data_IF_964221786397
#
_entry.id   IF_964221786397
#
_cell.length_a   1.000
_cell.length_b   1.000
_cell.length_c   1.000
_cell.angle_alpha   90.00
_cell.angle_beta   90.00
_cell.angle_gamma   90.00
#
_symmetry.space_group_name_H-M   'P 1'
#
loop_
_entity.id
_entity.type
_entity.pdbx_description
1 polymer ?
#
# COMPACT_ATOMS: atom_id res chain seq x y z
N UNK A 1 9.82 -37.23 19.27
CA UNK A 1 11.75 -37.27 20.04
C UNK A 1 11.78 -35.89 19.71
N UNK A 2 11.00 -35.10 20.69
CA UNK A 2 11.80 -33.51 21.19
C UNK A 2 10.84 -33.22 22.07
N UNK A 3 10.92 -33.14 23.19
CA UNK A 3 9.94 -32.61 24.81
C UNK A 3 9.81 -31.14 24.26
N UNK A 4 8.80 -30.44 25.05
CA UNK A 4 7.88 -28.97 25.28
C UNK A 4 9.30 -29.05 26.33
N UNK A 5 9.73 -27.65 26.04
CA UNK A 5 9.32 -26.69 27.38
C UNK A 5 8.27 -25.82 28.10
N UNK A 6 8.72 -26.12 29.19
CA UNK A 6 7.52 -25.03 30.07
C UNK A 6 8.81 -24.47 30.86
N UNK A 7 8.32 -23.09 31.40
CA UNK A 7 9.07 -22.30 32.05
C UNK A 7 7.72 -20.90 32.17
N UNK A 8 6.43 -21.06 33.16
CA UNK A 8 6.72 -20.10 34.53
C UNK A 8 7.53 -18.47 34.22
N UNK A 9 6.40 -17.91 34.58
CA UNK A 9 5.71 -17.05 35.56
C UNK A 9 6.88 -16.36 36.01
N UNK A 10 6.76 -14.89 36.49
CA UNK A 10 6.69 -14.11 37.25
C UNK A 10 5.86 -12.42 37.46
N UNK A 11 5.26 -12.06 38.36
CA UNK A 11 4.13 -10.96 38.83
C UNK A 11 4.85 -9.74 38.46
N UNK A 12 3.89 -8.89 38.73
CA UNK A 12 4.24 -7.34 38.45
C UNK A 12 4.86 -6.39 39.71
N UNK A 13 5.84 -5.64 39.14
CA UNK A 13 6.54 -4.56 40.12
C UNK A 13 5.48 -3.62 40.30
N UNK A 14 4.98 -2.93 41.04
CA UNK A 14 4.33 -1.58 41.72
C UNK A 14 5.60 -0.89 42.51
N UNK A 15 5.53 0.14 42.30
CA UNK A 15 5.65 1.57 43.13
C UNK A 15 7.02 2.19 42.05
N UNK A 16 6.53 3.21 42.06
CA UNK A 16 6.64 4.38 43.29
C UNK A 16 6.29 5.80 42.72
N UNK A 17 4.93 6.29 43.05
CA UNK A 17 4.28 7.77 43.58
C UNK A 17 5.60 8.34 43.93
N UNK A 18 6.01 9.70 42.97
CA UNK A 18 6.70 11.01 43.57
C UNK A 18 5.55 12.39 42.87
N UNK A 19 5.34 12.89 44.12
CA UNK A 19 4.76 13.83 43.88
C UNK A 19 5.68 15.17 44.43
N UNK A 20 5.97 15.59 43.28
CA UNK A 20 6.73 16.91 43.58
C UNK A 20 5.95 18.32 43.69
N UNK A 21 5.31 19.03 44.79
CA UNK A 21 4.67 20.26 44.42
C UNK A 21 5.77 21.43 44.25
N UNK A 22 5.66 22.00 43.29
CA UNK A 22 6.45 23.55 43.48
C UNK A 22 5.34 24.41 43.21
N UNK A 23 5.04 25.36 43.78
CA UNK A 23 4.36 26.86 43.76
C UNK A 23 4.91 27.78 43.08
N UNK A 24 4.20 28.71 42.53
CA UNK A 24 4.34 30.09 42.12
C UNK A 24 5.35 30.98 41.68
N UNK A 25 4.91 31.06 40.42
CA UNK A 25 5.34 32.76 40.04
C UNK A 25 4.46 33.09 38.63
N UNK A 26 3.34 34.15 39.15
CA UNK A 26 2.57 34.78 37.97
C UNK A 26 4.24 35.59 37.11
N UNK A 27 3.55 35.94 36.27
CA UNK A 27 4.37 36.76 34.69
C UNK A 27 2.76 36.95 33.97
N UNK A 28 2.41 37.98 34.32
CA UNK A 28 1.75 38.38 33.27
C UNK A 28 2.45 38.67 31.64
N UNK A 29 2.13 37.92 30.80
CA UNK A 29 2.47 38.80 29.70
C UNK A 29 2.22 38.39 28.40
N UNK A 30 1.01 39.52 28.27
CA UNK A 30 -0.09 39.60 27.13
C UNK A 30 0.64 39.87 26.20
N UNK A 31 1.11 38.10 25.18
CA UNK A 31 1.05 38.15 23.95
C UNK A 31 0.07 38.59 23.37
N UNK A 32 -0.13 39.19 22.50
CA UNK A 32 -0.99 39.57 20.94
C UNK A 32 -1.33 38.02 20.49
N UNK A 33 -2.73 37.83 20.24
CA UNK A 33 -2.91 36.60 18.85
C UNK A 33 -2.50 36.46 17.85
N UNK A 34 -1.19 35.27 17.61
CA UNK A 34 -1.28 34.71 16.39
C UNK A 34 -2.21 35.00 15.16
N UNK A 35 -0.63 35.97 14.56
CA UNK A 35 -1.51 36.05 12.83
C UNK A 35 -0.31 35.59 12.10
N UNK A 36 0.59 35.03 12.81
CA UNK A 36 1.62 34.15 12.02
C UNK A 36 1.62 32.93 11.49
N UNK A 37 0.70 32.44 12.64
CA UNK A 37 0.20 30.87 12.24
C UNK A 37 -0.71 30.70 11.10
N UNK A 38 -1.50 31.48 10.40
CA UNK A 38 -2.80 31.21 9.71
C UNK A 38 -1.93 31.36 8.10
N UNK A 39 -0.52 32.31 8.17
CA UNK A 39 -0.18 32.08 6.92
C UNK A 39 0.52 30.85 6.18
N UNK A 40 1.33 30.46 7.20
CA UNK A 40 1.58 28.97 7.28
C UNK A 40 1.28 28.29 6.97
N UNK A 41 0.04 28.07 7.05
CA UNK A 41 -0.77 26.79 6.89
C UNK A 41 -1.52 27.13 5.45
N UNK A 42 -1.87 27.74 4.79
CA UNK A 42 -2.11 28.92 3.73
C UNK A 42 -1.15 27.91 2.88
N UNK A 43 0.49 28.12 3.31
CA UNK A 43 1.39 28.24 2.14
C UNK A 43 1.56 26.92 1.89
N UNK A 44 1.27 25.87 3.03
CA UNK A 44 1.95 24.58 2.78
C UNK A 44 0.59 23.73 2.49
N UNK A 45 -0.88 24.11 2.24
CA UNK A 45 -1.65 23.07 2.08
C UNK A 45 -1.79 23.73 0.16
N UNK A 46 -1.31 24.55 -0.37
CA UNK A 46 -1.54 24.85 -1.44
C UNK A 46 -0.09 24.23 -2.17
N UNK A 47 0.68 23.84 -1.50
CA UNK A 47 1.93 23.17 -1.96
C UNK A 47 1.59 21.90 -2.16
N UNK A 48 1.22 21.10 -1.42
CA UNK A 48 0.00 19.93 -1.37
C UNK A 48 -0.51 19.39 -2.03
N UNK A 49 -1.73 20.43 -2.68
CA UNK A 49 -2.77 19.73 -3.35
C UNK A 49 -2.28 20.05 -4.63
N UNK A 50 -1.31 21.11 -4.85
CA UNK A 50 -0.42 21.18 -6.50
C UNK A 50 0.72 20.01 -6.73
N UNK A 51 1.38 19.53 -5.82
CA UNK A 51 2.14 18.32 -5.72
C UNK A 51 1.33 17.17 -6.22
N UNK A 52 0.02 16.95 -5.65
CA UNK A 52 -0.71 15.92 -5.66
C UNK A 52 -1.12 15.86 -6.90
N UNK A 53 -1.59 17.43 -7.38
CA UNK A 53 -2.44 17.08 -8.54
C UNK A 53 -1.22 16.43 -10.03
N UNK A 54 0.24 17.36 -9.90
CA UNK A 54 1.36 16.89 -10.51
C UNK A 54 1.34 14.86 -10.36
N UNK A 55 1.64 15.01 -9.35
CA UNK A 55 1.67 12.97 -8.98
C UNK A 55 0.62 12.69 -10.01
N UNK A 56 -0.96 13.04 -9.71
CA UNK A 56 -1.63 12.45 -10.37
C UNK A 56 -1.63 12.34 -12.04
N UNK A 57 -1.48 13.66 -12.32
CA UNK A 57 -1.55 13.74 -13.89
C UNK A 57 -0.16 13.14 -14.89
N UNK A 58 1.16 12.99 -14.21
CA UNK A 58 1.92 12.57 -14.56
C UNK A 58 1.56 10.68 -13.98
N UNK A 59 1.42 10.28 -13.26
CA UNK A 59 0.50 9.05 -12.79
C UNK A 59 -0.12 8.69 -14.40
N UNK A 60 -1.06 9.41 -14.30
CA UNK A 60 -2.14 8.55 -15.38
C UNK A 60 -1.80 9.23 -17.08
N UNK A 61 -1.00 9.91 -17.04
CA UNK A 61 -0.58 10.13 -18.36
C UNK A 61 0.20 9.03 -18.81
N UNK A 62 0.95 7.91 -17.58
CA UNK A 62 1.90 6.77 -18.24
C UNK A 62 1.38 5.72 -17.63
N UNK A 63 0.21 5.36 -17.38
CA UNK A 63 -0.40 4.36 -16.18
C UNK A 63 0.08 3.37 -17.22
N UNK A 64 -0.11 2.80 -18.84
CA UNK A 64 -0.01 1.94 -19.68
C UNK A 64 1.13 1.60 -20.12
N UNK A 65 2.23 2.85 -19.89
CA UNK A 65 3.45 2.71 -20.64
C UNK A 65 4.88 2.13 -19.70
N UNK A 66 5.45 0.88 -20.41
CA UNK A 66 6.09 0.16 -19.72
C UNK A 66 7.25 0.10 -19.88
N UNK A 67 7.66 1.28 -21.29
CA UNK A 67 8.88 1.22 -21.55
C UNK A 67 9.76 2.25 -21.02
N UNK A 68 9.12 3.39 -20.50
CA UNK A 68 9.39 4.75 -20.28
C UNK A 68 9.58 5.00 -18.49
N UNK A 69 9.44 4.15 -17.91
CA UNK A 69 10.20 3.95 -15.79
C UNK A 69 11.10 4.87 -15.90
N UNK A 70 12.53 4.65 -16.80
CA UNK A 70 13.59 5.34 -16.27
C UNK A 70 13.60 6.77 -16.65
N UNK A 71 12.46 7.57 -17.67
CA UNK A 71 12.05 8.89 -17.83
C UNK A 71 11.38 9.19 -17.04
N UNK A 72 9.91 8.30 -16.26
CA UNK A 72 8.99 8.64 -15.17
C UNK A 72 9.82 9.11 -13.73
N UNK A 73 10.21 8.20 -13.63
CA UNK A 73 10.46 7.55 -11.96
C UNK A 73 11.19 9.10 -11.92
N UNK A 74 12.49 9.66 -12.19
CA UNK A 74 12.83 10.59 -11.87
C UNK A 74 11.90 12.24 -11.46
N UNK A 75 10.96 12.02 -12.05
CA UNK A 75 10.09 13.23 -12.17
C UNK A 75 9.11 12.78 -11.33
N UNK A 76 8.89 11.61 -10.53
CA UNK A 76 7.97 11.28 -9.69
C UNK A 76 8.85 11.55 -8.25
N UNK A 77 9.90 11.04 -8.38
CA UNK A 77 10.76 10.79 -6.96
C UNK A 77 10.55 12.49 -6.12
N UNK A 78 11.19 13.36 -6.73
CA UNK A 78 11.04 14.74 -6.14
C UNK A 78 9.73 15.13 -5.45
N UNK A 79 8.26 14.60 -5.95
CA UNK A 79 7.26 15.12 -5.62
C UNK A 79 7.24 13.81 -4.44
N UNK A 80 7.56 12.31 -4.47
CA UNK A 80 7.04 11.67 -3.24
C UNK A 80 7.89 12.31 -2.24
N UNK A 81 9.29 12.67 -2.26
CA UNK A 81 9.91 13.36 -1.32
C UNK A 81 9.25 14.68 -0.62
N UNK A 82 8.39 15.43 -1.32
CA UNK A 82 7.94 16.02 -0.75
C UNK A 82 6.26 16.15 -0.05
N UNK A 83 5.63 14.91 -0.52
CA UNK A 83 4.57 14.59 -0.39
C UNK A 83 5.40 13.68 1.03
N UNK A 84 6.62 13.00 1.21
CA UNK A 84 6.59 12.49 2.37
C UNK A 84 6.94 13.58 3.53
N UNK A 85 7.49 14.49 3.46
CA UNK A 85 7.62 15.50 4.53
C UNK A 85 6.07 16.22 4.94
N UNK A 86 4.91 16.48 3.74
CA UNK A 86 3.88 16.75 4.42
C UNK A 86 3.37 15.92 5.13
N UNK A 87 3.33 14.65 4.85
CA UNK A 87 2.57 13.48 5.85
C UNK A 87 2.92 13.71 7.18
N UNK A 88 1.89 13.46 8.61
CA UNK A 88 2.15 13.59 9.80
C UNK A 88 1.22 12.49 10.50
N UNK A 89 1.17 11.41 9.43
CA UNK A 89 0.76 10.07 10.05
C UNK A 89 1.51 9.21 10.61
N UNK A 90 1.56 8.46 11.44
CA UNK A 90 2.06 7.80 11.95
C UNK A 90 1.73 6.11 10.87
N UNK A 91 2.85 4.62 11.34
CA UNK A 91 2.87 3.68 10.61
C UNK A 91 1.16 3.09 10.63
N UNK A 92 1.05 3.03 11.77
CA UNK A 92 -0.27 2.33 12.73
C UNK A 92 -1.10 3.27 11.82
N UNK A 93 -1.63 4.69 11.61
CA UNK A 93 -2.33 5.19 10.61
C UNK A 93 -2.46 5.24 9.62
N UNK A 94 -0.99 5.12 8.91
CA UNK A 94 -1.18 4.36 7.34
C UNK A 94 -2.09 3.56 7.21
N UNK A 95 -2.18 2.92 7.84
CA UNK A 95 -2.87 0.78 7.94
C UNK A 95 -4.68 1.34 8.04
N UNK A 96 -4.61 2.21 8.96
CA UNK A 96 -6.19 2.39 9.11
C UNK A 96 -6.54 3.30 7.61
N UNK A 97 -5.78 4.26 7.52
CA UNK A 97 -6.10 5.04 5.75
C UNK A 97 -5.95 4.14 4.76
N UNK A 98 -5.03 3.10 4.80
CA UNK A 98 -4.75 2.24 3.35
C UNK A 98 -6.33 1.34 3.25
N UNK A 99 -7.11 1.58 4.27
CA UNK A 99 -8.11 0.65 3.76
C UNK A 99 -9.16 1.11 2.91
N UNK A 100 -10.18 0.10 2.18
CA UNK A 100 -10.54 0.34 0.82
C UNK A 100 -10.14 -0.07 -0.37
N UNK A 101 -11.27 -0.13 -1.42
CA UNK A 101 -10.25 -0.25 -2.71
C UNK A 101 -9.97 0.94 -3.44
N UNK A 102 -8.43 0.74 -4.25
CA UNK A 102 -7.78 1.43 -4.69
C UNK A 102 -7.62 0.91 -6.26
N UNK A 103 -7.55 1.71 -7.50
CA UNK A 103 -6.94 1.67 -8.29
C UNK A 103 -5.35 2.31 -8.91
N UNK A 104 -4.93 1.34 -9.03
CA UNK A 104 -3.53 1.71 -9.65
C UNK A 104 -3.36 2.42 -10.59
N UNK A 105 -2.53 4.17 -10.58
CA UNK A 105 -2.57 4.88 -11.64
C UNK A 105 -1.29 4.90 -12.32
N UNK A 106 -0.10 4.09 -11.62
CA UNK A 106 1.29 4.24 -11.91
C UNK A 106 1.93 2.83 -11.17
N UNK A 107 3.31 2.44 -11.58
CA UNK A 107 4.20 1.66 -11.33
C UNK A 107 5.74 1.26 -12.21
N UNK A 108 6.31 1.21 -11.63
CA UNK A 108 7.62 1.15 -12.15
C UNK A 108 8.11 -0.76 -12.24
N UNK A 109 7.31 -0.69 -11.43
CA UNK A 109 7.01 -2.41 -10.90
C UNK A 109 6.92 -3.05 -12.32
N UNK A 110 7.86 -4.21 -13.25
CA UNK A 110 8.00 -4.44 -14.19
C UNK A 110 8.02 -6.00 -14.26
N UNK A 111 7.32 -6.35 -13.52
CA UNK A 111 7.31 -8.32 -13.49
C UNK A 111 6.61 -8.26 -14.50
N UNK A 112 6.07 -7.82 -15.37
CA UNK A 112 4.76 -8.24 -16.76
C UNK A 112 5.48 -8.35 -17.59
N UNK A 113 7.05 -7.42 -17.69
CA UNK A 113 7.71 -7.61 -18.92
C UNK A 113 9.62 -8.30 -18.43
N UNK A 114 9.47 -8.93 -17.34
CA UNK A 114 10.27 -9.53 -17.43
C UNK A 114 10.93 -11.07 -18.13
N UNK A 115 11.97 -11.36 -18.00
CA UNK A 115 12.08 -11.99 -19.12
C UNK A 115 11.66 -13.96 -19.02
N UNK A 116 11.35 -13.98 -17.50
CA UNK A 116 11.30 -15.55 -17.13
C UNK A 116 9.71 -15.14 -17.05
N UNK A 117 8.89 -14.24 -16.97
CA UNK A 117 7.46 -14.07 -17.01
C UNK A 117 7.09 -14.48 -18.16
N UNK A 118 6.81 -15.56 -18.38
CA UNK A 118 6.03 -15.94 -19.70
C UNK A 118 4.43 -15.82 -19.60
N UNK A 119 3.76 -15.02 -18.83
CA UNK A 119 2.58 -14.82 -18.47
C UNK A 119 2.40 -13.19 -18.98
N UNK A 120 2.11 -13.35 -20.33
CA UNK A 120 0.64 -12.44 -20.88
C UNK A 120 0.60 -10.89 -20.16
N UNK A 121 0.79 -10.07 -20.99
CA UNK A 121 0.68 -8.77 -20.27
C UNK A 121 -0.45 -8.58 -19.35
N UNK A 122 -0.11 -7.96 -18.41
CA UNK A 122 -1.16 -6.87 -17.24
C UNK A 122 -2.07 -6.12 -17.80
N UNK A 123 -3.21 -6.17 -17.71
CA UNK A 123 -4.05 -5.03 -18.12
C UNK A 123 -3.95 -3.70 -16.86
N UNK A 124 -2.69 -2.73 -17.21
CA UNK A 124 -2.44 -1.56 -15.96
C UNK A 124 -3.39 -1.13 -16.02
N UNK A 125 -4.18 -0.75 -16.70
CA UNK A 125 -5.90 0.01 -16.57
C UNK A 125 -6.59 -0.39 -15.42
N UNK A 126 -6.57 -1.59 -15.39
CA UNK A 126 -7.08 -2.62 -14.65
C UNK A 126 -6.57 -3.41 -13.51
N UNK A 127 -5.59 -2.46 -12.71
CA UNK A 127 -5.07 -2.74 -11.64
C UNK A 127 -6.03 -2.28 -10.76
N UNK A 128 -5.91 -2.80 -8.88
CA UNK A 128 -6.12 -2.30 -8.18
C UNK A 128 -6.59 -3.06 -6.94
N UNK A 129 -6.55 -2.71 -6.03
CA UNK A 129 -6.10 -3.21 -4.21
C UNK A 129 -7.39 -2.96 -3.81
N UNK A 130 -7.74 -4.26 -2.82
CA UNK A 130 -8.92 -3.81 -1.95
C UNK A 130 -8.11 -4.34 -0.44
N UNK A 131 -8.20 -3.49 0.57
CA UNK A 131 -7.63 -3.37 1.91
C UNK A 131 -8.12 -3.52 2.83
N UNK A 132 -8.53 -4.47 3.86
CA UNK A 132 -9.24 -4.77 5.21
C UNK A 132 -8.69 -4.10 6.11
N UNK A 133 -9.15 -3.99 7.15
CA UNK A 133 -8.65 -3.47 8.79
C UNK A 133 -8.24 -4.52 9.38
N UNK A 134 -8.03 -5.50 8.62
CA UNK A 134 -7.14 -6.75 9.38
C UNK A 134 -5.91 -6.73 8.68
N UNK A 135 -5.67 -5.81 7.85
CA UNK A 135 -4.37 -6.09 7.38
C UNK A 135 -4.17 -6.61 6.19
N UNK A 136 -4.96 -7.69 5.80
CA UNK A 136 -5.06 -8.56 4.50
C UNK A 136 -5.60 -7.76 3.35
N UNK A 137 -4.99 -7.98 2.87
CA UNK A 137 -5.81 -7.18 0.95
C UNK A 137 -4.97 -7.83 0.17
N UNK A 138 -5.72 -7.84 -1.05
CA UNK A 138 -5.80 -8.39 -2.50
C UNK A 138 -5.54 -7.49 -3.82
N UNK A 139 -4.17 -7.59 -4.38
CA UNK A 139 -3.84 -7.49 -4.92
C UNK A 139 -4.67 -8.25 -6.52
N UNK A 140 -5.50 -7.50 -7.40
CA UNK A 140 -5.86 -7.86 -8.43
C UNK A 140 -5.92 -6.96 -9.48
N UNK A 141 -5.55 -7.94 -10.82
CA UNK A 141 -5.42 -7.17 -12.52
C UNK A 141 -6.07 -8.21 -13.29
N UNK A 142 -6.13 -7.61 -13.97
CA UNK A 142 -6.84 -8.47 -15.87
C UNK A 142 -5.11 -9.12 -16.23
N UNK A 143 -5.42 -10.58 -16.68
CA UNK A 143 -4.07 -10.54 -17.47
C UNK A 143 -4.82 -11.01 -18.62
N UNK A 144 -4.13 -10.63 -19.99
CA UNK A 144 -4.78 -10.63 -21.51
C UNK A 144 -3.98 -12.36 -22.05
N UNK A 145 -4.12 -13.75 -21.89
CA UNK A 145 -3.54 -14.05 -22.90
C UNK A 145 -3.73 -14.56 -24.28
N UNK A 146 -2.66 -15.29 -24.87
CA UNK A 146 -3.35 -15.53 -26.34
C UNK A 146 -4.52 -15.50 -26.70
N UNK A 147 -4.71 -15.27 -28.06
CA UNK A 147 -5.79 -14.91 -28.79
C UNK A 147 -7.23 -14.34 -27.81
N UNK A 148 -6.78 -13.88 -27.02
CA UNK A 148 -7.39 -12.22 -26.58
C UNK A 148 -8.13 -13.20 -25.26
N UNK A 149 -8.02 -14.16 -24.84
CA UNK A 149 -8.78 -14.90 -23.33
C UNK A 149 -8.52 -13.91 -22.58
N UNK A 150 -8.97 -13.21 -21.73
CA UNK A 150 -9.12 -12.38 -20.38
C UNK A 150 -9.37 -13.41 -19.10
N UNK A 151 -8.46 -13.24 -18.43
CA UNK A 151 -8.59 -14.03 -17.34
C UNK A 151 -8.49 -12.81 -16.04
N UNK A 152 -8.67 -12.60 -14.82
CA UNK A 152 -8.74 -12.12 -13.56
C UNK A 152 -7.79 -12.78 -12.70
N UNK A 153 -6.70 -12.20 -12.65
CA UNK A 153 -5.64 -12.81 -11.19
C UNK A 153 -6.12 -11.91 -9.91
N UNK A 154 -5.63 -12.40 -8.73
CA UNK A 154 -6.38 -12.13 -7.31
C UNK A 154 -4.90 -12.71 -6.49
N UNK A 155 -4.16 -11.82 -6.40
CA UNK A 155 -3.15 -11.99 -5.52
C UNK A 155 -3.18 -11.95 -3.83
N UNK A 156 -3.29 -12.66 -2.87
CA UNK A 156 -3.45 -12.42 -1.30
C UNK A 156 -2.57 -11.78 -0.94
N UNK A 157 -2.80 -11.06 -0.01
CA UNK A 157 -1.38 -10.58 0.73
C UNK A 157 -1.76 -9.58 2.48
N UNK A 158 -0.89 -10.14 2.80
CA UNK A 158 -0.91 -9.25 4.14
C UNK A 158 -0.09 -8.15 4.75
N UNK A 159 -0.22 -7.21 5.22
CA UNK A 159 0.58 -6.44 6.12
C UNK A 159 1.04 -6.55 7.65
N UNK A 160 1.89 -6.26 8.41
CA UNK A 160 2.48 -6.93 9.46
C UNK A 160 3.19 -5.59 10.03
N UNK A 161 2.31 -5.06 10.50
CA UNK A 161 3.18 -3.31 11.22
C UNK A 161 4.62 -4.07 11.85
N UNK A 162 5.57 -2.80 11.12
CA UNK A 162 6.83 -2.84 11.70
C UNK A 162 7.31 -1.63 12.10
N UNK A 163 8.81 -1.12 12.98
CA UNK A 163 9.22 -0.34 13.48
C UNK A 163 8.79 0.64 12.37
N UNK A 164 9.30 0.72 10.96
CA UNK A 164 9.40 1.92 10.31
C UNK A 164 8.06 2.26 8.76
N UNK A 165 6.94 0.87 9.04
CA UNK A 165 6.31 0.91 8.17
C UNK A 165 5.79 -0.53 8.18
N UNK A 166 5.26 -1.07 7.19
CA UNK A 166 4.60 -2.50 6.85
C UNK A 166 5.70 -3.35 6.20
N UNK A 167 6.03 -4.70 7.14
CA UNK A 167 6.06 -5.96 6.39
C UNK A 167 4.79 -6.38 5.31
N UNK A 168 5.58 -6.94 4.34
CA UNK A 168 4.26 -7.12 3.81
C UNK A 168 4.59 -8.95 2.90
N UNK A 169 3.94 -9.89 2.82
CA UNK A 169 3.86 -11.11 2.44
C UNK A 169 2.94 -11.43 1.52
N UNK A 170 3.01 -12.57 0.63
CA UNK A 170 2.16 -13.41 0.07
C UNK A 170 1.29 -14.44 0.10
N UNK A 171 0.48 -14.52 0.27
CA UNK A 171 0.06 -15.95 0.73
C UNK A 171 -0.98 -17.08 0.25
N UNK A 172 -1.97 -16.12 -1.03
CA UNK A 172 -2.59 -16.85 -2.18
C UNK A 172 -2.39 -16.29 -3.40
N UNK A 173 -2.51 -17.17 -4.54
CA UNK A 173 -2.82 -16.34 -6.09
C UNK A 173 -4.02 -17.09 -6.33
N UNK A 174 -4.70 -16.79 -6.96
CA UNK A 174 -5.91 -17.51 -7.20
C UNK A 174 -6.23 -16.63 -9.03
N UNK A 175 -6.78 -17.19 -9.98
CA UNK A 175 -7.44 -17.19 -11.16
C UNK A 175 -8.80 -17.11 -11.64
N UNK A 176 -9.38 -16.32 -12.29
CA UNK A 176 -10.72 -16.58 -12.76
C UNK A 176 -10.86 -16.45 -14.20
N UNK A 177 -11.37 -17.50 -15.31
CA UNK A 177 -11.95 -16.89 -16.36
C UNK A 177 -13.02 -15.95 -16.92
N UNK A 178 -12.78 -15.19 -17.58
CA UNK A 178 -13.20 -13.65 -17.76
C UNK A 178 -12.63 -12.77 -17.11
N UNK A 179 -13.23 -11.48 -17.95
CA UNK A 179 -12.17 -10.29 -17.12
C UNK A 179 -12.54 -9.63 -16.10
N UNK A 180 -11.90 -9.18 -15.16
CA UNK A 180 -12.22 -7.85 -14.31
C UNK A 180 -13.75 -7.18 -14.77
N UNK A 181 -14.63 -7.42 -14.32
CA UNK A 181 -16.07 -6.69 -14.28
C UNK A 181 -16.24 -5.10 -14.11
N UNK A 182 -16.83 -4.60 -13.97
CA UNK A 182 -17.23 -3.03 -13.80
C UNK A 182 -16.63 -2.96 -12.22
N UNK A 183 -15.95 -1.53 -12.19
CA UNK A 183 -15.13 -1.25 -11.18
C UNK A 183 -16.07 -1.37 -9.31
N UNK A 184 -17.11 -0.92 -9.70
CA UNK A 184 -18.22 -0.83 -9.06
C UNK A 184 -18.54 -2.32 -8.46
N UNK A 185 -18.37 -3.17 -8.80
CA UNK A 185 -18.51 -4.86 -8.50
C UNK A 185 -17.46 -5.36 -7.78
N UNK A 186 -16.12 -4.61 -7.81
CA UNK A 186 -14.74 -5.51 -7.27
C UNK A 186 -14.67 -6.01 -6.09
N UNK A 187 -15.13 -4.82 -5.27
CA UNK A 187 -15.45 -5.10 -3.51
C UNK A 187 -16.24 -6.72 -3.40
N UNK A 188 -17.58 -6.65 -3.76
CA UNK A 188 -17.93 -7.78 -3.26
C UNK A 188 -17.56 -9.17 -4.33
N UNK A 189 -16.73 -9.03 -5.75
CA UNK A 189 -16.43 -9.56 -5.96
C UNK A 189 -15.28 -10.33 -4.67
N UNK A 190 -14.10 -9.81 -4.29
CA UNK A 190 -13.39 -9.82 -3.73
C UNK A 190 -13.81 -10.80 -2.02
N UNK A 191 -14.78 -9.96 -1.71
CA UNK A 191 -15.59 -10.07 -0.38
C UNK A 191 -16.24 -11.74 -0.87
N UNK A 192 -16.96 -11.80 -1.75
CA UNK A 192 -17.02 -13.84 -2.27
C UNK A 192 -15.99 -14.05 -2.79
N UNK A 193 -15.03 -13.81 -2.72
CA UNK A 193 -13.80 -14.86 -2.78
C UNK A 193 -12.84 -15.14 -1.16
N UNK A 194 -12.68 -14.01 -0.68
CA UNK A 194 -12.44 -14.07 0.80
C UNK A 194 -13.67 -14.96 1.45
N UNK A 195 -14.60 -14.82 1.21
CA UNK A 195 -15.71 -15.71 2.05
C UNK A 195 -16.09 -17.42 1.55
N UNK A 196 -14.98 -17.81 0.47
CA UNK A 196 -15.19 -18.87 0.03
C UNK A 196 -16.52 -19.44 -1.01
N UNK A 197 -17.03 -18.37 -1.38
CA UNK A 197 -18.71 -18.44 -2.45
C UNK A 197 -18.26 -18.18 -4.20
N UNK A 198 -17.45 -17.52 -4.29
CA UNK A 198 -16.62 -17.48 -5.27
C UNK A 198 -16.35 -18.62 -6.30
N UNK A 199 -17.45 -18.99 -7.55
CA UNK A 199 -17.08 -20.19 -7.96
C UNK A 199 -16.00 -19.75 -9.24
N UNK A 200 -15.40 -21.15 -9.88
CA UNK A 200 -14.72 -20.70 -11.16
C UNK A 200 -13.26 -20.05 -11.28
N UNK A 201 -12.70 -20.40 -9.37
CA UNK A 201 -11.27 -19.73 -9.39
C UNK A 201 -10.33 -20.84 -8.76
N UNK A 202 -9.40 -20.70 -10.09
CA UNK A 202 -8.44 -21.72 -10.14
C UNK A 202 -7.54 -21.42 -9.01
N UNK A 203 -7.32 -22.39 -7.54
CA UNK A 203 -6.08 -22.00 -7.24
C UNK A 203 -4.54 -22.09 -7.87
N UNK A 204 -3.86 -21.48 -7.48
CA UNK A 204 -2.52 -21.49 -7.94
C UNK A 204 -1.19 -21.48 -6.98
N UNK A 205 -1.93 -21.12 -5.71
CA UNK A 205 -0.76 -21.15 -4.67
C UNK A 205 0.03 -21.95 -4.83
N UNK A 206 -0.03 -23.76 -4.50
CA UNK A 206 0.71 -24.29 -4.39
C UNK A 206 1.93 -24.37 -5.61
N UNK A 207 1.58 -23.85 -6.85
CA UNK A 207 2.57 -23.96 -8.26
C UNK A 207 3.22 -22.29 -8.27
N UNK A 208 2.96 -21.62 -7.32
CA UNK A 208 3.51 -19.82 -7.20
C UNK A 208 4.05 -19.78 -6.22
N UNK A 209 4.69 -20.62 -5.61
CA UNK A 209 5.77 -20.68 -4.38
C UNK A 209 6.65 -20.24 -4.99
N UNK A 210 7.68 -19.55 -3.93
CA UNK A 210 8.68 -18.57 -3.92
C UNK A 210 9.93 -19.28 -4.17
N UNK A 211 11.08 -19.46 -5.01
CA UNK A 211 11.30 -18.28 -5.84
C UNK A 211 11.17 -18.48 -7.32
N UNK A 212 9.68 -19.52 -7.65
CA UNK A 212 9.43 -19.27 -9.04
C UNK A 212 8.33 -18.38 -8.93
N UNK A 213 7.25 -18.09 -7.81
CA UNK A 213 6.84 -17.17 -7.67
C UNK A 213 6.38 -16.70 -6.50
N UNK A 214 5.30 -15.13 -6.21
CA UNK A 214 5.61 -14.39 -5.17
C UNK A 214 4.84 -15.14 -3.61
N UNK A 215 4.15 -16.44 -3.40
CA UNK A 215 3.60 -16.95 -3.00
C UNK A 215 4.78 -17.13 -1.73
N UNK A 216 4.99 -16.92 -0.09
CA UNK A 216 6.11 -16.85 0.62
C UNK A 216 6.97 -15.84 0.48
N UNK A 217 7.33 -15.25 -0.68
CA UNK A 217 8.45 -14.24 -0.79
C UNK A 217 7.66 -13.13 0.44
N UNK A 218 8.48 -12.60 0.90
CA UNK A 218 8.13 -11.30 1.69
C UNK A 218 8.63 -9.93 1.51
N UNK A 219 8.31 -8.73 1.62
CA UNK A 219 8.67 -7.43 1.95
C UNK A 219 8.78 -6.37 2.53
N UNK A 220 8.79 -5.22 2.23
CA UNK A 220 8.52 -3.93 3.30
C UNK A 220 7.70 -2.62 2.48
N UNK A 221 7.08 -2.64 2.70
CA UNK A 221 6.42 -1.21 2.15
C UNK A 221 6.09 0.00 3.09
N UNK A 222 7.23 1.39 2.97
CA UNK A 222 6.63 2.09 3.21
C UNK A 222 5.24 3.27 2.44
N UNK A 223 4.54 3.76 3.17
CA UNK A 223 3.79 4.63 2.94
C UNK A 223 4.05 5.88 3.20
N UNK A 224 4.31 6.72 1.83
CA UNK A 224 5.01 7.98 1.90
C UNK A 224 3.51 8.90 2.26
N UNK A 225 2.75 8.94 1.85
CA UNK A 225 1.44 9.83 1.77
C UNK A 225 -0.01 8.78 1.82
N UNK A 226 -1.09 9.60 2.16
CA UNK A 226 -2.43 9.10 2.10
C UNK A 226 -3.46 9.78 2.40
N UNK A 227 -4.37 9.97 1.68
CA UNK A 227 -5.69 11.42 2.04
C UNK A 227 -6.86 10.20 1.30
N UNK A 228 -8.01 11.01 1.46
CA UNK A 228 -9.12 10.32 0.37
C UNK A 228 -9.21 10.09 -0.86
N UNK A 229 -7.99 10.30 -1.39
CA UNK A 229 -7.92 10.61 -2.74
C UNK A 229 -6.70 9.81 -3.47
N UNK A 230 -6.01 10.12 -2.78
CA UNK A 230 -4.09 8.98 -3.08
C UNK A 230 -3.63 8.42 -2.54
N UNK A 231 -3.11 7.38 -2.27
CA UNK A 231 -1.78 6.96 -2.16
C UNK A 231 -0.47 6.65 -2.46
N UNK A 232 0.16 6.82 -2.11
CA UNK A 232 1.88 6.81 -2.26
C UNK A 232 2.21 5.92 -1.39
N UNK A 233 2.76 5.05 -1.73
CA UNK A 233 3.73 3.58 -1.68
C UNK A 233 5.11 3.69 -2.40
N UNK A 234 6.03 3.31 -1.46
CA UNK A 234 7.58 2.18 -1.95
C UNK A 234 7.82 1.11 -1.14
N UNK A 235 8.01 0.22 -2.28
CA UNK A 235 7.39 -1.21 -1.48
C UNK A 235 9.23 -1.67 -2.32
N UNK A 236 9.42 -2.65 -1.87
CA UNK A 236 10.14 -3.44 -1.82
C UNK A 236 10.31 -4.86 -1.66
N UNK A 237 10.17 -6.15 -2.37
CA UNK A 237 9.79 -7.26 -1.97
C UNK A 237 11.19 -8.07 -2.79
N UNK A 238 11.29 -9.53 -1.54
CA UNK A 238 12.28 -10.01 -2.29
C UNK A 238 12.30 -11.22 -3.39
N UNK A 239 11.30 -11.05 -4.31
CA UNK A 239 11.12 -11.72 -5.60
C UNK A 239 11.71 -10.70 -6.34
N UNK A 240 11.46 -9.23 -6.29
CA UNK A 240 12.14 -8.66 -7.06
C UNK A 240 13.31 -7.83 -7.17
N UNK A 241 14.11 -7.60 -5.71
CA UNK A 241 14.98 -7.14 -4.98
C UNK A 241 14.86 -5.53 -5.62
N UNK A 242 14.16 -4.61 -5.85
CA UNK A 242 13.93 -3.62 -6.36
C UNK A 242 12.96 -2.64 -5.45
N UNK A 243 13.40 -1.32 -5.09
CA UNK A 243 12.22 -0.55 -4.71
C UNK A 243 11.14 0.10 -5.37
N UNK A 244 9.79 -0.50 -5.57
CA UNK A 244 8.91 0.26 -6.75
C UNK A 244 8.15 0.88 -5.77
N UNK A 245 7.60 2.05 -6.88
CA UNK A 245 6.55 2.92 -6.79
C UNK A 245 5.58 2.92 -6.89
N UNK A 246 4.15 3.04 -6.01
CA UNK A 246 2.94 3.11 -6.50
C UNK A 246 2.35 4.58 -6.11
N UNK A 247 1.45 4.90 -7.34
CA UNK A 247 0.50 5.45 -7.58
C UNK A 247 -1.03 4.93 -7.18
N UNK A 248 -1.08 5.17 -6.11
CA UNK A 248 -2.82 4.78 -6.45
C UNK A 248 -3.95 6.03 -5.75
N UNK A 249 -5.11 5.84 -6.37
CA UNK A 249 -6.34 6.81 -6.47
C UNK A 249 -7.20 5.42 -5.47
N UNK A 250 -7.97 6.48 -4.48
CA UNK A 250 -9.42 5.58 -3.89
C UNK A 250 -10.45 5.75 -5.17
N UNK A 251 -11.07 4.63 -4.68
CA UNK A 251 -12.43 4.90 -5.59
C UNK A 251 -13.52 4.60 -4.21
N UNK A 252 -14.66 5.05 -4.74
CA UNK A 252 -15.78 4.97 -3.62
C UNK A 252 -16.30 3.73 -3.62
#
# INVERSE_FOLDING_TARGET
>A
FFSPFIADSQQPSTMAEHEETVTTADVEATEAPDVQAAKAADTTSSDVDSTKKAIVDLATANQCKIDNFKEVRPQLDPLFDIMAKSSTLTPAEFLERKQGLWKQLWTDDADDVKANNKVMGTDRARTYQLVYGDGTFYNFNEVVLPFGIRMSAFLSCYYKQADKGLNIGFDGLYLKLGGLGEESGMKALIDNIKAGKQGGLINMTSVSKFPKGPIGATGYNESIYIDEEIRLDRAYNDADKDIDLYVLKRLP
#
